data_IF_071776553507
#
_entry.id   IF_071776553507
#
_cell.length_a   1.000
_cell.length_b   1.000
_cell.length_c   1.000
_cell.angle_alpha   90.00
_cell.angle_beta   90.00
_cell.angle_gamma   90.00
#
_symmetry.space_group_name_H-M   'P 1'
#
loop_
_entity.id
_entity.type
_entity.pdbx_description
1 polymer ?
#
# COMPACT_ATOMS: atom_id res chain seq x y z
N UNK A 1 -13.44 16.86 9.76
CA UNK A 1 -14.65 17.91 10.46
C UNK A 1 -15.39 17.60 11.38
N UNK A 2 -15.99 18.37 12.27
CA UNK A 2 -16.70 18.48 12.97
C UNK A 2 -18.69 18.75 12.91
N UNK A 3 -18.79 18.58 11.66
CA UNK A 3 -20.16 19.26 10.49
C UNK A 3 -20.37 18.72 9.52
N UNK A 4 -21.75 18.35 9.50
CA UNK A 4 -22.18 18.15 8.25
C UNK A 4 -21.47 18.84 6.65
N UNK A 5 -20.99 18.19 5.63
CA UNK A 5 -20.58 18.85 4.52
C UNK A 5 -21.65 19.79 3.82
N UNK A 6 -21.04 21.45 3.82
CA UNK A 6 -22.78 22.41 3.37
C UNK A 6 -22.05 22.72 1.74
N UNK A 7 -21.09 22.49 1.53
CA UNK A 7 -20.77 23.07 -0.35
C UNK A 7 -21.66 23.21 -1.23
N UNK A 8 -21.23 24.26 -2.51
CA UNK A 8 -22.32 23.68 -3.36
C UNK A 8 -21.26 24.45 -4.62
N UNK A 9 -20.12 23.94 -4.32
CA UNK A 9 -19.02 24.27 -5.55
C UNK A 9 -17.90 23.03 -5.28
N UNK A 10 -17.06 22.40 -6.24
CA UNK A 10 -15.98 21.56 -5.88
C UNK A 10 -14.72 22.62 -5.91
N UNK A 11 -13.75 21.99 -5.24
CA UNK A 11 -12.24 22.61 -4.85
C UNK A 11 -11.81 23.37 -5.70
N UNK A 12 -12.08 22.99 -7.56
CA UNK A 12 -11.90 24.15 -8.57
C UNK A 12 -12.48 25.37 -8.40
N UNK A 13 -13.55 25.47 -7.94
CA UNK A 13 -14.63 26.53 -7.98
C UNK A 13 -15.34 26.31 -9.48
N UNK A 14 -15.47 24.99 -9.54
CA UNK A 14 -17.14 24.71 -10.42
C UNK A 14 -18.07 24.22 -9.37
N UNK A 15 -19.58 24.49 -9.87
CA UNK A 15 -21.02 24.98 -9.01
C UNK A 15 -20.97 23.02 -9.62
N UNK A 16 -21.61 22.56 -8.24
CA UNK A 16 -22.27 21.07 -8.16
C UNK A 16 -23.59 21.38 -8.25
N UNK A 17 -24.35 21.02 -9.62
CA UNK A 17 -25.41 20.86 -10.02
C UNK A 17 -26.43 20.30 -9.13
N UNK A 18 -27.13 21.60 -8.32
CA UNK A 18 -28.59 21.52 -7.66
C UNK A 18 -30.17 20.77 -8.48
N UNK A 19 -29.61 19.32 -9.32
CA UNK A 19 -30.50 18.52 -9.69
C UNK A 19 -29.74 17.26 -10.10
N UNK A 20 -30.95 16.39 -9.76
CA UNK A 20 -30.11 15.04 -9.81
C UNK A 20 -30.63 13.97 -10.88
N UNK A 21 -31.07 14.78 -12.05
CA UNK A 21 -31.97 14.48 -13.14
C UNK A 21 -31.04 14.09 -14.58
N UNK A 22 -29.74 14.15 -14.60
CA UNK A 22 -28.76 13.37 -14.89
C UNK A 22 -28.19 12.46 -13.79
N UNK A 23 -28.67 10.98 -13.43
CA UNK A 23 -27.68 10.28 -12.85
C UNK A 23 -25.97 10.06 -12.91
N UNK A 24 -25.40 10.78 -14.20
CA UNK A 24 -23.78 10.68 -14.73
C UNK A 24 -23.06 11.51 -14.15
N UNK A 25 -23.60 12.54 -13.56
CA UNK A 25 -23.03 13.71 -13.18
C UNK A 25 -22.98 13.82 -10.97
N UNK A 26 -22.43 14.50 -10.56
CA UNK A 26 -22.35 14.63 -9.54
C UNK A 26 -23.37 15.82 -8.94
N UNK A 27 -24.00 15.38 -8.11
CA UNK A 27 -25.51 16.65 -7.59
C UNK A 27 -25.58 16.94 -5.89
N UNK A 28 -26.08 18.21 -5.31
CA UNK A 28 -26.21 17.81 -3.96
C UNK A 28 -27.90 18.56 -4.41
N UNK A 29 -28.31 18.00 -3.12
CA UNK A 29 -30.05 18.58 -2.46
C UNK A 29 -29.84 18.98 -1.10
N UNK A 30 -30.83 19.64 -0.66
CA UNK A 30 -30.79 20.14 0.85
C UNK A 30 -32.86 19.22 1.29
N UNK A 31 -32.16 18.70 2.34
CA UNK A 31 -33.50 18.19 2.99
C UNK A 31 -34.87 18.83 2.79
N UNK A 32 -35.88 17.95 2.10
CA UNK A 32 -37.01 18.04 1.51
C UNK A 32 -37.12 19.71 0.81
N UNK A 33 -36.22 19.79 0.21
CA UNK A 33 -36.09 20.81 -1.00
C UNK A 33 -36.07 22.03 0.38
N UNK A 34 -35.55 21.85 1.48
CA UNK A 34 -36.02 23.23 2.39
C UNK A 34 -34.37 23.75 3.01
N UNK A 35 -34.12 25.03 2.46
CA UNK A 35 -32.68 25.24 2.73
C UNK A 35 -32.56 25.75 4.40
N UNK A 36 -33.60 25.47 5.12
CA UNK A 36 -33.68 26.08 6.76
C UNK A 36 -32.84 24.30 7.58
N UNK A 37 -33.05 23.66 6.84
CA UNK A 37 -32.03 22.33 7.26
C UNK A 37 -30.71 22.74 7.14
N UNK A 38 -29.99 23.11 5.71
CA UNK A 38 -28.69 23.08 5.85
C UNK A 38 -27.99 23.76 6.73
N UNK A 39 -28.47 24.55 7.65
CA UNK A 39 -27.40 25.09 8.83
C UNK A 39 -27.04 24.16 9.34
N UNK A 40 -27.78 23.37 10.05
CA UNK A 40 -27.88 22.15 10.97
C UNK A 40 -27.30 20.59 10.01
N UNK A 41 -28.01 20.06 9.01
CA UNK A 41 -27.97 18.87 8.92
C UNK A 41 -26.70 18.69 7.75
N UNK A 42 -26.28 19.64 7.13
CA UNK A 42 -25.43 20.21 5.85
C UNK A 42 -26.66 19.86 4.86
N UNK A 43 -25.74 19.26 3.63
CA UNK A 43 -26.12 19.05 2.29
C UNK A 43 -26.14 17.29 2.21
N UNK A 44 -27.32 16.97 1.25
CA UNK A 44 -26.94 15.75 1.03
C UNK A 44 -26.61 15.62 -0.19
N UNK A 45 -25.71 14.32 -0.55
CA UNK A 45 -24.72 14.70 -2.17
C UNK A 45 -25.01 13.02 -2.81
N UNK A 46 -25.19 13.14 -4.10
CA UNK A 46 -25.19 11.87 -4.58
C UNK A 46 -23.54 11.43 -4.69
N UNK A 47 -23.14 10.23 -4.63
CA UNK A 47 -21.50 9.66 -4.76
C UNK A 47 -21.01 10.10 -6.12
N UNK A 48 -21.65 10.82 -7.20
CA UNK A 48 -20.79 10.72 -8.24
C UNK A 48 -20.29 12.77 -8.14
N UNK A 49 -20.77 13.01 -6.85
CA UNK A 49 -20.23 14.36 -6.47
C UNK A 49 -19.26 13.63 -5.50
N UNK A 50 -19.47 12.66 -4.54
CA UNK A 50 -18.12 12.10 -3.33
C UNK A 50 -17.04 11.85 -4.29
N UNK A 51 -17.36 11.23 -5.48
CA UNK A 51 -15.94 11.00 -5.97
C UNK A 51 -15.67 11.81 -7.64
N UNK A 52 -16.24 12.51 -7.40
CA UNK A 52 -15.87 13.64 -8.73
C UNK A 52 -14.21 13.65 -8.41
N UNK A 53 -13.75 14.31 -9.42
CA UNK A 53 -12.35 14.31 -9.11
C UNK A 53 -11.92 15.88 -9.04
N UNK A 54 -12.87 16.82 -9.08
CA UNK A 54 -12.72 18.39 -8.61
C UNK A 54 -12.86 18.40 -7.29
N UNK A 55 -12.81 17.34 -6.40
CA UNK A 55 -12.54 17.28 -5.34
C UNK A 55 -14.16 18.00 -3.97
N UNK A 56 -15.06 16.91 -3.48
CA UNK A 56 -16.40 17.49 -2.56
C UNK A 56 -15.68 18.12 -1.73
N UNK A 57 -15.06 17.95 -0.85
CA UNK A 57 -14.52 18.56 0.36
C UNK A 57 -13.32 20.01 0.51
N UNK A 58 -13.15 20.68 1.50
CA UNK A 58 -12.30 21.64 0.97
C UNK A 58 -11.09 21.36 0.81
N UNK A 59 -10.24 22.14 0.55
CA UNK A 59 -9.04 21.71 0.22
C UNK A 59 -7.83 21.11 1.89
N UNK A 60 -7.04 20.34 1.41
CA UNK A 60 -6.53 19.57 2.68
C UNK A 60 -7.69 18.57 3.58
N UNK A 61 -8.76 18.42 3.09
CA UNK A 61 -9.77 17.58 3.18
C UNK A 61 -10.63 16.10 2.27
N UNK A 62 -10.56 15.69 2.71
CA UNK A 62 -11.37 14.46 1.88
C UNK A 62 -11.99 13.73 2.41
N UNK A 63 -13.14 12.71 0.98
CA UNK A 63 -14.26 12.15 1.86
C UNK A 63 -13.74 10.74 2.10
N UNK A 64 -14.04 10.33 3.31
CA UNK A 64 -13.00 9.13 3.94
C UNK A 64 -13.66 7.78 2.87
N UNK A 65 -12.83 6.86 3.20
CA UNK A 65 -13.04 5.68 2.22
C UNK A 65 -13.93 4.69 3.06
N UNK A 66 -14.17 3.14 2.69
CA UNK A 66 -14.61 2.32 3.61
C UNK A 66 -13.77 2.06 4.56
N UNK A 67 -12.65 1.41 4.27
CA UNK A 67 -11.45 1.24 5.15
C UNK A 67 -11.10 1.84 6.20
N UNK A 68 -10.89 3.50 5.65
CA UNK A 68 -10.76 4.68 6.79
C UNK A 68 -11.83 4.96 7.70
N UNK A 69 -13.21 4.67 7.49
CA UNK A 69 -14.15 4.10 8.23
C UNK A 69 -14.04 3.12 9.11
N UNK A 70 -13.83 2.09 8.43
CA UNK A 70 -13.48 0.81 8.97
C UNK A 70 -12.58 0.98 10.29
N UNK A 71 -11.19 1.76 9.84
CA UNK A 71 -10.01 1.67 11.00
C UNK A 71 -10.88 2.90 12.34
N UNK A 72 -11.52 3.88 12.06
CA UNK A 72 -12.36 4.75 13.10
C UNK A 72 -13.17 3.76 14.15
N UNK A 73 -13.85 2.45 13.25
CA UNK A 73 -14.66 1.80 14.32
C UNK A 73 -14.01 0.65 14.72
N UNK A 74 -12.85 0.18 14.37
CA UNK A 74 -11.69 -0.74 14.81
C UNK A 74 -11.40 -0.02 16.35
N UNK A 75 -10.93 1.40 15.41
CA UNK A 75 -10.44 2.44 16.79
C UNK A 75 -11.05 2.52 18.17
N UNK A 76 -12.65 2.51 17.87
CA UNK A 76 -13.28 2.54 18.96
C UNK A 76 -14.24 1.24 19.68
N UNK A 77 -13.58 0.15 18.96
CA UNK A 77 -14.01 -0.98 20.02
C UNK A 77 -14.07 -2.35 19.10
N UNK A 78 -14.68 -1.95 17.45
CA UNK A 78 -14.76 -3.28 17.05
C UNK A 78 -13.93 -4.35 16.54
N UNK A 79 -14.55 -5.04 16.48
CA UNK A 79 -13.54 -6.25 16.21
C UNK A 79 -13.36 -6.07 14.88
N UNK A 80 -12.22 -6.43 14.05
CA UNK A 80 -11.86 -6.66 12.54
C UNK A 80 -12.71 -7.64 11.69
N UNK A 81 -13.53 -8.45 12.44
CA UNK A 81 -14.62 -9.01 11.70
C UNK A 81 -15.63 -8.72 11.63
N UNK A 82 -15.99 -7.92 12.36
CA UNK A 82 -17.40 -7.16 12.56
C UNK A 82 -17.49 -6.23 11.78
N UNK A 83 -15.89 -4.97 11.85
CA UNK A 83 -15.89 -4.09 10.65
C UNK A 83 -15.88 -4.55 9.24
N UNK A 84 -15.31 -5.91 8.97
CA UNK A 84 -16.01 -6.54 7.42
C UNK A 84 -16.69 -7.09 7.21
N UNK A 85 -17.88 -7.07 7.75
CA UNK A 85 -19.17 -7.59 7.91
C UNK A 85 -19.84 -6.61 6.88
N UNK A 86 -21.16 -7.33 6.99
CA UNK A 86 -21.86 -6.06 6.18
C UNK A 86 -23.37 -6.15 6.94
N UNK A 87 -24.18 -5.03 7.50
CA UNK A 87 -25.14 -4.90 7.87
C UNK A 87 -25.15 -4.28 9.42
N UNK A 88 -25.84 -4.46 10.60
CA UNK A 88 -25.94 -3.98 11.74
C UNK A 88 -24.69 -4.36 12.46
N UNK A 89 -23.60 -4.02 13.10
CA UNK A 89 -22.04 -4.09 13.69
C UNK A 89 -21.52 -3.70 14.65
N UNK A 90 -20.90 -4.51 15.34
CA UNK A 90 -20.32 -3.66 16.93
C UNK A 90 -21.20 -3.77 17.93
N UNK A 91 -21.31 -2.61 18.50
CA UNK A 91 -21.83 -2.82 19.69
C UNK A 91 -22.49 -1.82 20.50
N UNK A 92 -21.14 -0.42 20.37
CA UNK A 92 -21.61 0.86 20.75
C UNK A 92 -21.12 1.88 19.88
N UNK A 93 -20.19 1.59 18.77
CA UNK A 93 -19.58 2.60 18.20
C UNK A 93 -20.51 3.51 17.32
N UNK A 94 -21.43 2.94 17.07
CA UNK A 94 -22.00 4.21 16.08
C UNK A 94 -22.84 4.91 16.88
N UNK A 95 -22.97 5.06 18.72
CA UNK A 95 -23.03 5.52 19.40
C UNK A 95 -22.04 7.06 19.89
N UNK A 96 -20.96 6.09 20.08
CA UNK A 96 -19.68 7.08 20.15
C UNK A 96 -19.83 8.13 19.02
N UNK A 97 -20.30 7.68 17.74
CA UNK A 97 -19.62 8.57 16.35
C UNK A 97 -21.08 9.60 16.63
N UNK A 98 -22.11 9.64 17.46
CA UNK A 98 -23.52 10.81 17.09
C UNK A 98 -23.17 11.84 18.46
N UNK A 99 -23.65 12.74 17.61
CA UNK A 99 -24.18 14.25 18.86
C UNK A 99 -25.08 13.61 19.93
N UNK A 100 -23.92 14.22 21.22
CA UNK A 100 -24.62 14.02 22.13
C UNK A 100 -26.50 14.44 22.43
N UNK A 101 -26.89 13.82 23.48
CA UNK A 101 -28.31 14.13 23.77
C UNK A 101 -29.48 13.93 22.59
N UNK A 102 -30.41 14.84 22.63
CA UNK A 102 -31.63 14.88 21.98
C UNK A 102 -31.76 15.80 21.10
N UNK A 103 -30.86 17.29 21.14
CA UNK A 103 -30.79 18.19 20.39
C UNK A 103 -31.55 18.36 18.67
N UNK A 104 -31.11 17.18 18.11
CA UNK A 104 -31.06 17.14 16.51
C UNK A 104 -31.55 15.59 16.46
N UNK A 105 -31.38 14.74 17.37
CA UNK A 105 -31.45 13.05 17.22
C UNK A 105 -32.86 13.01 18.41
N UNK A 106 -33.97 12.12 17.41
CA UNK A 106 -34.96 11.54 18.32
C UNK A 106 -34.42 10.68 18.97
N UNK A 107 -35.10 11.10 20.83
CA UNK A 107 -35.63 10.10 21.75
C UNK A 107 -35.76 8.65 21.40
N UNK A 108 -34.34 7.63 21.72
CA UNK A 108 -33.96 7.93 22.73
C UNK A 108 -32.15 8.31 22.27
N UNK A 109 -31.86 8.49 21.29
CA UNK A 109 -30.33 8.64 20.65
C UNK A 109 -30.21 7.60 21.83
N UNK A 110 -29.96 6.78 21.47
CA UNK A 110 -29.19 5.22 22.43
C UNK A 110 -27.72 5.46 22.27
N UNK A 111 -26.97 5.45 23.31
CA UNK A 111 -25.68 5.01 22.84
C UNK A 111 -24.55 6.09 22.40
N UNK A 112 -25.44 7.79 22.39
CA UNK A 112 -24.73 8.96 21.86
C UNK A 112 -24.00 9.16 22.89
N UNK A 113 -22.27 9.17 22.67
CA UNK A 113 -21.93 9.90 24.12
C UNK A 113 -20.44 10.70 23.11
N UNK A 114 -20.42 10.86 21.82
CA UNK A 114 -19.56 11.52 20.71
C UNK A 114 -18.23 11.98 21.14
N UNK A 115 -17.73 10.39 21.83
CA UNK A 115 -16.66 10.55 22.07
C UNK A 115 -14.84 10.85 20.95
N UNK A 116 -15.71 10.35 20.00
CA UNK A 116 -14.33 10.82 18.69
C UNK A 116 -15.04 12.07 18.42
N UNK A 117 -15.60 13.50 18.81
CA UNK A 117 -15.88 14.66 18.09
C UNK A 117 -16.37 14.28 17.04
N UNK A 118 -16.72 13.10 16.29
CA UNK A 118 -17.43 12.64 15.25
C UNK A 118 -18.72 13.20 15.07
N UNK A 119 -19.82 13.82 16.35
CA UNK A 119 -20.70 14.40 16.48
C UNK A 119 -22.10 14.57 14.67
N UNK A 120 -22.12 13.05 14.62
CA UNK A 120 -23.12 12.74 13.32
C UNK A 120 -24.50 13.19 14.00
N UNK A 121 -24.87 13.60 12.73
CA UNK A 121 -26.25 14.47 12.57
C UNK A 121 -27.04 13.65 11.18
N UNK A 122 -28.17 13.46 12.14
CA UNK A 122 -29.40 12.43 11.26
C UNK A 122 -29.94 13.92 10.51
N UNK A 123 -29.03 13.95 9.50
CA UNK A 123 -29.74 14.71 8.01
C UNK A 123 -30.43 13.72 6.86
N UNK A 124 -31.20 12.50 7.83
CA UNK A 124 -31.67 11.55 6.81
C UNK A 124 -30.87 11.23 5.41
N UNK A 125 -31.85 10.76 4.53
CA UNK A 125 -31.29 10.67 2.77
C UNK A 125 -32.37 10.66 1.91
N UNK A 126 -31.88 11.06 0.40
CA UNK A 126 -32.71 11.46 -0.72
C UNK A 126 -32.56 10.29 -1.24
N UNK A 127 -34.22 9.17 -1.56
CA UNK A 127 -33.96 8.69 -2.67
C UNK A 127 -34.08 8.82 -4.09
N UNK A 128 -34.09 8.17 -5.09
CA UNK A 128 -35.22 8.28 -6.50
C UNK A 128 -35.68 6.94 -6.72
N UNK A 129 -36.90 7.47 -6.40
CA UNK A 129 -37.79 6.29 -7.14
C UNK A 129 -38.00 5.98 -8.84
N UNK A 130 -37.15 4.88 -9.40
CA UNK A 130 -36.98 5.29 -11.10
C UNK A 130 -38.74 4.61 -11.25
N UNK A 131 -39.35 4.05 -10.77
CA UNK A 131 -41.07 3.59 -10.99
C UNK A 131 -41.88 4.64 -10.90
N UNK A 132 -42.15 5.74 -9.73
CA UNK A 132 -42.56 6.51 -9.83
C UNK A 132 -41.92 7.87 -10.10
N UNK A 133 -41.24 7.90 -10.93
CA UNK A 133 -40.16 9.42 -11.10
C UNK A 133 -40.60 10.49 -10.00
N UNK A 134 -40.03 10.13 -8.79
CA UNK A 134 -40.20 11.18 -7.62
C UNK A 134 -38.96 10.79 -6.84
N UNK A 135 -38.59 12.00 -5.85
CA UNK A 135 -37.76 12.13 -4.61
C UNK A 135 -38.55 11.68 -3.94
N UNK A 136 -37.72 10.60 -2.37
CA UNK A 136 -38.52 10.31 -1.71
C UNK A 136 -37.39 10.94 -0.41
N UNK A 137 -37.86 11.61 0.26
CA UNK A 137 -37.08 12.00 1.62
C UNK A 137 -37.38 11.03 2.22
N UNK A 138 -36.62 10.49 3.56
CA UNK A 138 -36.87 10.03 4.75
C UNK A 138 -35.81 10.20 5.85
N UNK A 139 -36.32 9.89 6.88
CA UNK A 139 -35.88 9.72 8.02
C UNK A 139 -34.24 10.82 8.71
N UNK A 140 -34.81 12.11 8.75
CA UNK A 140 -34.31 13.48 9.32
C UNK A 140 -34.82 12.72 10.66
N UNK A 141 -33.91 13.45 12.00
CA UNK A 141 -33.70 13.44 13.10
C UNK A 141 -34.12 11.69 13.54
N UNK A 142 -33.98 10.69 12.59
CA UNK A 142 -33.91 9.24 12.79
C UNK A 142 -32.72 8.79 12.17
N UNK A 143 -32.10 9.21 11.58
CA UNK A 143 -31.17 8.29 11.19
C UNK A 143 -30.24 9.08 10.15
N UNK A 144 -28.74 9.23 10.52
CA UNK A 144 -27.55 9.89 9.56
C UNK A 144 -26.86 9.08 8.82
N UNK A 145 -27.35 9.07 7.37
CA UNK A 145 -26.56 8.54 6.41
C UNK A 145 -25.01 9.16 5.57
N UNK A 146 -23.97 7.86 5.70
CA UNK A 146 -22.71 8.91 5.90
C UNK A 146 -21.98 8.02 4.77
N UNK A 147 -22.15 8.98 3.32
CA UNK A 147 -21.24 8.31 1.83
C UNK A 147 -19.66 8.13 2.53
N UNK A 148 -18.96 6.87 1.99
CA UNK A 148 -17.79 6.76 2.11
C UNK A 148 -17.02 6.87 0.53
N UNK A 149 -15.92 7.32 -0.12
CA UNK A 149 -15.75 7.35 -0.92
C UNK A 149 -15.34 5.91 -2.15
N UNK A 150 -15.97 4.71 -0.90
CA UNK A 150 -15.30 3.02 -2.22
C UNK A 150 -16.80 3.00 -2.93
N UNK A 151 -16.52 2.22 -3.79
CA UNK A 151 -17.23 1.88 -4.97
C UNK A 151 -17.01 0.26 -4.40
N UNK A 152 -18.38 -0.47 -4.50
CA UNK A 152 -18.39 -1.67 -4.32
C UNK A 152 -18.74 -2.30 -6.21
N UNK A 153 -19.82 -1.66 -6.87
CA UNK A 153 -20.42 -2.20 -7.76
C UNK A 153 -20.48 -1.01 -8.77
N UNK A 154 -20.56 -1.40 -10.27
CA UNK A 154 -20.86 -0.20 -11.17
C UNK A 154 -21.79 0.85 -11.00
N UNK A 155 -23.10 0.54 -10.00
CA UNK A 155 -24.09 1.51 -9.83
C UNK A 155 -24.07 1.32 -8.13
N UNK A 156 -23.39 0.50 -7.34
CA UNK A 156 -23.56 0.98 -5.97
C UNK A 156 -22.18 0.87 -5.14
N UNK A 157 -22.46 1.99 -4.18
CA UNK A 157 -21.00 2.34 -3.16
C UNK A 157 -21.31 2.14 -1.39
N UNK A 158 -20.61 2.17 -1.24
CA UNK A 158 -20.59 1.71 0.57
C UNK A 158 -20.89 3.40 1.05
N UNK A 159 -21.93 2.97 2.53
CA UNK A 159 -21.79 4.00 3.37
C UNK A 159 -21.94 3.62 4.37
N UNK A 160 -21.96 4.48 5.83
CA UNK A 160 -22.36 4.52 7.03
C UNK A 160 -23.80 4.77 7.37
N UNK A 161 -24.58 4.26 8.56
CA UNK A 161 -26.02 4.64 8.84
C UNK A 161 -25.59 4.34 10.23
N UNK A 162 -26.41 5.71 10.99
CA UNK A 162 -26.39 5.40 12.63
C UNK A 162 -27.72 6.11 12.48
N UNK A 163 -28.75 4.71 13.76
CA UNK A 163 -30.20 5.10 14.50
C UNK A 163 -29.82 5.90 15.54
N UNK A 164 -31.32 6.77 15.53
CA UNK A 164 -31.76 6.69 17.03
C UNK A 164 -31.75 5.93 17.64
N UNK A 165 -32.18 4.84 17.81
CA UNK A 165 -32.38 3.45 18.53
C UNK A 165 -31.68 2.44 18.85
N UNK A 166 -30.52 2.55 18.35
CA UNK A 166 -29.40 1.73 17.62
C UNK A 166 -28.30 2.28 18.50
N UNK A 167 -27.57 1.81 19.31
CA UNK A 167 -25.80 2.20 19.36
C UNK A 167 -24.64 1.58 18.17
N UNK A 168 -25.10 0.16 17.57
CA UNK A 168 -24.02 -0.07 16.88
C UNK A 168 -24.43 0.67 15.61
N UNK A 169 -23.29 0.05 14.27
CA UNK A 169 -22.97 1.21 13.17
C UNK A 169 -23.77 0.19 11.86
N UNK A 170 -24.75 0.73 11.21
CA UNK A 170 -24.32 0.08 10.00
C UNK A 170 -23.48 -0.17 8.66
N UNK A 171 -22.81 -0.83 7.85
CA UNK A 171 -22.56 -1.17 7.02
C UNK A 171 -23.55 -1.88 5.96
N UNK A 172 -23.71 -0.91 4.40
CA UNK A 172 -24.37 -1.24 3.35
C UNK A 172 -24.12 -0.93 2.23
N UNK A 173 -24.18 -0.94 1.25
CA UNK A 173 -24.12 -0.43 -0.45
C UNK A 173 -25.41 -0.17 -0.67
N UNK A 174 -25.71 1.06 -1.74
CA UNK A 174 -26.45 1.81 -1.98
C UNK A 174 -26.47 2.55 -3.33
N UNK A 175 -27.38 2.85 -4.26
CA UNK A 175 -27.18 2.82 -5.42
C UNK A 175 -26.96 4.18 -5.25
N UNK A 176 -25.64 4.48 -6.31
CA UNK A 176 -25.02 5.80 -6.35
C UNK A 176 -25.83 7.42 -6.59
N UNK A 177 -26.97 6.91 -6.89
CA UNK A 177 -27.83 8.13 -7.29
C UNK A 177 -28.32 8.85 -6.16
N UNK A 178 -28.53 8.22 -4.66
CA UNK A 178 -28.73 8.35 -3.39
C UNK A 178 -27.82 9.82 -3.30
N UNK A 179 -28.91 10.48 -2.54
CA UNK A 179 -28.25 11.72 -1.72
C UNK A 179 -28.18 11.31 0.06
N UNK A 180 -26.53 11.06 0.67
CA UNK A 180 -26.37 10.82 1.71
C UNK A 180 -25.46 12.02 2.11
N UNK A 181 -24.98 12.27 3.82
CA UNK A 181 -24.74 13.61 4.02
C UNK A 181 -22.87 13.06 3.95
N UNK A 182 -22.30 14.23 4.28
CA UNK A 182 -20.42 13.78 3.80
C UNK A 182 -19.51 14.30 4.99
N UNK A 183 -19.15 13.68 5.61
CA UNK A 183 -18.18 14.13 6.97
C UNK A 183 -16.73 13.66 5.83
N UNK A 184 -15.91 15.31 6.01
CA UNK A 184 -14.66 15.20 5.26
C UNK A 184 -13.86 14.96 6.86
N UNK A 185 -12.75 13.63 5.98
CA UNK A 185 -11.79 13.29 7.33
C UNK A 185 -10.08 14.46 6.60
N UNK A 186 -9.34 14.82 7.08
CA UNK A 186 -7.94 15.00 6.97
C UNK A 186 -6.74 14.19 7.75
N UNK A 187 -5.61 13.99 7.12
CA UNK A 187 -5.01 13.21 7.16
C UNK A 187 -4.00 14.03 8.44
N UNK A 188 -3.89 13.83 9.58
CA UNK A 188 -3.51 14.31 10.45
C UNK A 188 -1.54 14.00 10.79
N UNK A 189 -1.14 15.00 9.64
CA UNK A 189 0.14 15.66 9.54
C UNK A 189 1.06 15.55 10.94
N UNK A 190 1.70 14.41 11.41
CA UNK A 190 2.24 14.83 12.87
C UNK A 190 3.14 16.44 13.15
N UNK A 191 2.33 17.03 13.75
CA UNK A 191 2.68 18.09 14.54
C UNK A 191 3.37 19.24 13.56
N UNK A 192 2.72 20.51 14.00
CA UNK A 192 3.26 21.55 13.75
C UNK A 192 3.44 22.24 12.02
N UNK A 193 2.09 23.27 11.76
CA UNK A 193 2.27 24.16 10.49
C UNK A 193 2.63 23.96 9.40
N UNK A 194 1.40 23.97 8.28
CA UNK A 194 1.58 24.14 6.63
C UNK A 194 2.11 25.56 6.80
N UNK A 195 0.89 26.15 5.23
CA UNK A 195 0.58 25.04 4.04
C UNK A 195 1.66 25.48 2.92
N UNK A 196 0.93 24.88 1.53
CA UNK A 196 -0.07 24.53 0.88
C UNK A 196 0.35 23.47 -0.34
N UNK A 197 -0.02 22.19 -0.19
CA UNK A 197 -0.38 21.97 -2.04
C UNK A 197 -0.94 21.45 -2.35
N UNK A 198 -1.88 22.17 -3.18
CA UNK A 198 -3.01 21.79 -4.25
C UNK A 198 -2.42 20.18 -5.10
N UNK A 199 -3.27 19.38 -5.80
CA UNK A 199 -3.03 18.98 -7.06
C UNK A 199 -1.49 18.58 -6.80
N UNK A 200 -1.62 17.51 -6.77
CA UNK A 200 -0.12 16.53 -7.67
C UNK A 200 -1.22 15.33 -8.27
N UNK A 201 -0.52 14.92 -9.24
CA UNK A 201 -0.83 14.02 -10.22
C UNK A 201 -0.79 12.85 -9.43
N UNK A 202 -1.64 11.38 -9.47
CA UNK A 202 -1.10 10.14 -8.86
C UNK A 202 0.31 9.95 -9.28
N UNK A 203 0.88 10.16 -8.34
CA UNK A 203 2.75 10.20 -8.75
C UNK A 203 2.79 8.62 -8.73
N UNK A 204 2.71 7.58 -9.59
CA UNK A 204 2.98 6.44 -9.62
C UNK A 204 4.61 6.13 -8.95
N UNK A 205 5.16 7.46 -9.34
CA UNK A 205 6.72 7.76 -8.69
C UNK A 205 6.19 7.04 -7.19
N UNK A 206 7.22 5.63 -7.46
CA UNK A 206 7.77 4.58 -6.23
C UNK A 206 9.42 4.77 -6.45
N UNK A 207 9.81 6.13 -7.14
CA UNK A 207 11.33 6.25 -7.12
C UNK A 207 11.74 5.93 -5.79
N UNK A 208 13.30 5.44 -5.76
CA UNK A 208 13.65 5.17 -4.65
C UNK A 208 12.65 4.36 -3.39
N UNK A 209 11.54 3.76 -3.67
CA UNK A 209 10.84 2.65 -2.85
C UNK A 209 10.68 1.38 -3.42
N UNK A 210 10.72 1.84 -4.51
CA UNK A 210 10.68 0.32 -5.47
C UNK A 210 11.24 0.47 -6.60
N UNK A 211 11.79 -0.72 -7.09
CA UNK A 211 12.67 -0.74 -8.59
C UNK A 211 11.59 -0.32 -9.82
N UNK A 212 11.70 0.71 -11.07
CA UNK A 212 11.48 1.23 -11.86
C UNK A 212 12.00 0.88 -13.00
N UNK A 213 11.60 1.03 -14.28
CA UNK A 213 12.02 0.72 -15.56
C UNK A 213 10.61 2.07 -15.87
N UNK A 214 11.58 3.05 -16.65
CA UNK A 214 11.56 3.72 -17.76
C UNK A 214 11.53 3.74 -19.29
N UNK A 215 10.08 3.77 -20.09
CA UNK A 215 9.95 3.58 -21.48
C UNK A 215 9.42 4.41 -22.21
N UNK A 216 10.02 5.38 -22.84
CA UNK A 216 9.08 6.26 -23.56
C UNK A 216 8.72 7.40 -22.51
N UNK A 217 8.83 7.50 -21.14
CA UNK A 217 8.62 8.06 -20.25
C UNK A 217 7.08 7.51 -19.60
N UNK A 218 7.04 6.33 -19.80
CA UNK A 218 6.01 5.80 -19.22
C UNK A 218 6.65 4.90 -17.71
N UNK A 219 6.73 5.04 -16.58
CA UNK A 219 6.91 3.94 -15.80
C UNK A 219 6.49 3.13 -15.48
N UNK A 220 6.84 1.61 -15.09
CA UNK A 220 6.34 0.27 -14.58
C UNK A 220 7.69 -0.09 -12.95
N UNK A 221 6.93 -0.29 -12.54
CA UNK A 221 7.38 0.06 -10.37
C UNK A 221 7.13 -1.93 -10.94
N UNK A 222 8.39 -2.50 -9.37
CA UNK A 222 8.33 -3.83 -8.80
C UNK A 222 9.50 -4.11 -7.90
N UNK A 223 8.72 -5.27 -7.53
CA UNK A 223 9.77 -5.34 -6.40
C UNK A 223 9.48 -5.00 -4.97
N UNK A 224 7.97 -4.45 -4.80
CA UNK A 224 7.84 -3.51 -3.66
C UNK A 224 6.10 -4.59 -3.03
N UNK A 225 6.03 -4.71 -1.99
CA UNK A 225 5.13 -5.19 -0.69
C UNK A 225 4.43 -4.25 -0.56
N UNK A 226 3.07 -4.34 -0.70
CA UNK A 226 2.22 -3.44 -0.65
C UNK A 226 0.63 -3.87 -0.76
N UNK A 227 -0.47 -3.03 -0.21
CA UNK A 227 -1.78 -4.19 -0.49
C UNK A 227 -2.41 -4.04 -1.73
N UNK A 228 -3.80 -4.85 -1.72
CA UNK A 228 -4.36 -4.84 -2.71
C UNK A 228 -5.22 -3.85 -3.54
N UNK A 229 -5.75 -2.74 -2.18
CA UNK A 229 -5.82 -1.56 -2.64
C UNK A 229 -4.94 -0.85 -3.44
N UNK A 230 -3.74 -0.58 -2.85
CA UNK A 230 -2.36 -0.01 -3.21
C UNK A 230 -2.38 -0.07 -4.84
N UNK A 231 -2.28 -1.48 -4.76
CA UNK A 231 -2.13 -2.53 -6.51
C UNK A 231 -3.20 -1.95 -7.33
N UNK A 232 -4.11 -2.06 -6.82
CA UNK A 232 -5.37 -1.25 -7.39
C UNK A 232 -5.27 -0.36 -8.47
N UNK A 233 -4.77 0.83 -7.57
CA UNK A 233 -4.72 2.25 -7.67
C UNK A 233 -3.35 1.96 -9.24
N UNK A 234 -2.57 1.32 -9.56
CA UNK A 234 -1.82 1.24 -10.80
C UNK A 234 -2.49 0.59 -11.81
N UNK A 235 -3.31 0.09 -11.94
CA UNK A 235 -4.49 -0.40 -13.02
C UNK A 235 -4.38 0.41 -14.16
N UNK A 236 -4.10 0.09 -15.26
CA UNK A 236 -3.87 0.69 -16.46
C UNK A 236 -5.55 0.69 -17.07
N UNK A 237 -5.64 1.45 -18.27
CA UNK A 237 -6.93 1.14 -19.22
C UNK A 237 -6.98 0.29 -19.46
N UNK A 238 -8.04 -0.24 -20.43
CA UNK A 238 -7.83 -1.42 -21.63
C UNK A 238 -6.55 -0.80 -22.70
N UNK A 239 -6.03 -2.01 -23.59
CA UNK A 239 -5.33 -1.77 -24.08
C UNK A 239 -5.66 -0.72 -25.43
N UNK A 240 -4.31 -0.20 -26.12
CA UNK A 240 -4.49 1.35 -26.76
C UNK A 240 -5.07 0.66 -28.26
N UNK A 241 -5.47 1.18 -29.49
CA UNK A 241 -6.13 0.91 -30.54
C UNK A 241 -4.82 0.39 -31.05
N UNK A 242 -4.76 -0.69 -32.25
CA UNK A 242 -3.42 -1.08 -33.06
C UNK A 242 -2.43 -0.26 -33.52
N UNK A 243 -0.95 0.08 -33.30
CA UNK A 243 -0.34 1.36 -33.79
C UNK A 243 -0.13 2.52 -32.68
N UNK A 244 -0.74 2.42 -31.44
CA UNK A 244 -0.17 3.27 -30.21
C UNK A 244 1.02 2.26 -29.49
N UNK A 245 1.62 3.10 -29.14
CA UNK A 245 2.74 2.65 -28.25
C UNK A 245 2.38 2.88 -26.50
N UNK A 246 2.57 1.32 -25.97
CA UNK A 246 1.96 1.39 -24.46
C UNK A 246 2.94 0.10 -23.73
N UNK A 247 2.63 0.15 -22.72
CA UNK A 247 3.80 -0.76 -21.78
C UNK A 247 3.48 -1.18 -20.37
N UNK A 248 3.14 -2.39 -20.27
CA UNK A 248 2.13 -3.02 -18.68
C UNK A 248 2.70 -3.90 -18.87
N UNK A 249 2.67 -4.01 -17.04
CA UNK A 249 2.54 -5.34 -17.11
C UNK A 249 1.21 -6.23 -17.08
N UNK A 250 1.59 -7.54 -17.01
CA UNK A 250 0.37 -8.74 -16.76
C UNK A 250 -0.69 -8.44 -16.48
N UNK A 251 -1.67 -8.29 -16.61
CA UNK A 251 -3.27 -8.18 -15.55
C UNK A 251 -3.38 -6.29 -15.71
N UNK A 252 -2.85 -5.65 -17.22
CA UNK A 252 -3.33 -4.03 -17.20
C UNK A 252 -2.93 -3.34 -15.94
N UNK A 253 -1.59 -3.36 -15.48
CA UNK A 253 -1.19 -2.64 -14.12
C UNK A 253 0.11 -2.25 -14.56
N UNK A 254 0.21 -1.01 -13.74
CA UNK A 254 1.58 -0.71 -13.70
C UNK A 254 2.81 -0.94 -12.74
N UNK A 255 2.27 -1.69 -11.95
CA UNK A 255 3.01 -2.32 -10.63
C UNK A 255 2.94 -4.30 -10.82
N UNK A 256 4.12 -4.38 -10.39
CA UNK A 256 4.37 -6.06 -10.09
C UNK A 256 4.96 -6.52 -8.98
N UNK A 257 4.81 -7.90 -8.55
CA UNK A 257 6.11 -8.48 -7.68
C UNK A 257 6.95 -8.93 -8.07
N UNK A 258 7.46 -10.03 -8.08
CA UNK A 258 8.81 -10.70 -9.15
C UNK A 258 8.26 -11.68 -9.88
N UNK A 259 8.60 -12.09 -10.52
CA UNK A 259 8.29 -13.11 -11.87
C UNK A 259 7.19 -12.61 -12.58
N UNK A 260 7.30 -11.68 -13.28
CA UNK A 260 5.99 -11.21 -14.02
C UNK A 260 6.63 -10.86 -15.51
N UNK A 261 5.60 -10.86 -16.39
CA UNK A 261 5.51 -10.60 -18.05
C UNK A 261 5.36 -9.30 -18.53
N UNK A 262 5.92 -8.28 -18.76
CA UNK A 262 5.91 -7.41 -19.68
C UNK A 262 5.31 -7.07 -20.83
N UNK A 263 4.27 -6.82 -20.82
CA UNK A 263 3.59 -6.39 -22.56
C UNK A 263 3.56 -5.06 -23.59
N UNK A 264 4.33 -5.43 -24.46
CA UNK A 264 5.14 -4.31 -24.88
C UNK A 264 4.35 -4.16 -26.16
N UNK A 265 3.27 -2.84 -26.43
CA UNK A 265 3.09 -2.38 -27.52
C UNK A 265 3.55 -1.23 -28.55
N UNK A 266 4.97 -1.85 -29.65
CA UNK A 266 5.52 -0.77 -30.20
C UNK A 266 5.63 -0.81 -31.69
N UNK A 267 5.48 0.43 -32.17
CA UNK A 267 5.35 0.76 -33.61
C UNK A 267 7.17 0.90 -33.77
N UNK A 268 8.01 0.65 -32.81
CA UNK A 268 9.35 0.96 -33.20
C UNK A 268 10.31 -0.52 -33.46
N UNK A 269 11.44 -0.40 -34.16
CA UNK A 269 12.39 -1.99 -34.11
C UNK A 269 13.24 -2.42 -32.67
N UNK A 270 13.57 -0.72 -31.97
CA UNK A 270 14.10 -0.98 -30.52
C UNK A 270 13.26 0.10 -29.33
N UNK A 271 13.63 -0.69 -28.16
CA UNK A 271 12.84 0.30 -27.18
C UNK A 271 14.22 1.05 -26.42
N UNK A 272 14.12 2.34 -25.79
CA UNK A 272 15.16 2.78 -24.90
C UNK A 272 14.62 2.18 -23.60
N UNK A 273 15.19 2.32 -22.57
CA UNK A 273 14.64 1.73 -21.12
C UNK A 273 15.76 2.29 -20.19
N UNK A 274 15.48 2.87 -19.26
CA UNK A 274 16.07 3.42 -18.25
C UNK A 274 15.90 2.73 -16.91
N UNK A 275 16.31 2.37 -16.32
CA UNK A 275 16.26 1.75 -15.13
C UNK A 275 16.79 2.12 -14.00
N UNK A 276 15.83 1.69 -12.48
CA UNK A 276 16.43 2.35 -10.93
C UNK A 276 16.17 1.49 -10.39
N UNK A 277 17.43 0.57 -10.06
CA UNK A 277 17.51 -0.84 -9.05
C UNK A 277 17.44 -0.25 -7.31
N UNK A 278 16.57 -0.69 -6.21
CA UNK A 278 16.91 -0.21 -5.60
C UNK A 278 17.33 -1.35 -4.65
N UNK A 279 18.45 -1.36 -4.61
CA UNK A 279 19.62 -2.38 -3.74
C UNK A 279 19.43 -2.66 -2.41
N UNK A 280 19.03 -3.54 -1.92
CA UNK A 280 18.77 -3.45 0.29
C UNK A 280 20.36 -4.27 0.34
N UNK A 281 20.89 -3.29 1.32
CA UNK A 281 21.87 -3.04 2.04
C UNK A 281 22.53 -5.14 2.23
N UNK A 282 23.29 -5.88 1.23
CA UNK A 282 23.18 -7.23 1.85
C UNK A 282 22.45 -8.19 0.60
N UNK A 283 21.73 -7.61 0.14
CA UNK A 283 20.77 -8.50 -0.61
C UNK A 283 21.79 -8.79 -2.02
N UNK A 284 22.02 -10.27 -2.43
CA UNK A 284 22.88 -10.78 -3.03
C UNK A 284 21.68 -11.68 -4.31
N UNK A 285 21.03 -10.30 -4.98
CA UNK A 285 19.85 -10.33 -6.06
C UNK A 285 19.93 -9.55 -6.96
N UNK A 286 20.16 -9.73 -8.24
CA UNK A 286 20.21 -8.84 -9.62
C UNK A 286 18.84 -9.38 -10.25
N UNK A 287 18.07 -7.92 -11.09
CA UNK A 287 16.87 -8.14 -11.65
C UNK A 287 17.07 -8.46 -13.01
N UNK A 288 16.53 -9.50 -13.67
CA UNK A 288 17.20 -9.92 -15.04
C UNK A 288 15.88 -9.57 -15.86
N UNK A 289 16.22 -9.26 -17.11
CA UNK A 289 15.02 -8.53 -18.30
C UNK A 289 15.20 -8.93 -19.19
N UNK A 290 14.59 -10.42 -19.51
CA UNK A 290 14.89 -11.79 -20.64
C UNK A 290 13.64 -11.24 -22.14
N UNK A 291 14.28 -11.57 -22.96
CA UNK A 291 13.45 -11.36 -24.01
C UNK A 291 12.79 -12.53 -24.49
N UNK A 292 11.62 -12.42 -25.50
CA UNK A 292 11.24 -13.79 -26.03
C UNK A 292 12.12 -14.37 -27.15
N UNK A 293 13.22 -13.78 -27.38
CA UNK A 293 14.64 -14.49 -27.72
C UNK A 293 15.27 -15.21 -27.07
N UNK A 294 14.90 -14.49 -25.63
CA UNK A 294 16.11 -15.69 -24.95
C UNK A 294 17.33 -14.83 -24.44
N UNK A 295 17.13 -13.18 -25.10
CA UNK A 295 18.24 -12.63 -24.99
C UNK A 295 18.14 -11.98 -23.37
N UNK A 296 18.86 -11.95 -22.31
CA UNK A 296 18.96 -11.60 -21.13
C UNK A 296 19.78 -10.31 -20.85
N UNK A 297 19.03 -9.27 -19.99
CA UNK A 297 19.68 -7.91 -19.36
C UNK A 297 19.37 -7.91 -18.02
N UNK A 298 20.72 -7.86 -17.72
CA UNK A 298 20.80 -7.79 -15.89
C UNK A 298 20.99 -6.22 -16.11
N UNK A 299 19.98 -5.65 -15.00
CA UNK A 299 19.47 -4.33 -14.18
C UNK A 299 20.08 -4.55 -12.90
N UNK A 300 21.30 -3.60 -12.89
CA UNK A 300 22.15 -2.85 -11.38
C UNK A 300 22.25 -1.94 -11.14
N UNK A 301 21.49 -1.04 -10.14
CA UNK A 301 22.01 0.34 -9.93
C UNK A 301 20.61 1.05 -10.83
N UNK A 302 21.16 2.38 -10.92
CA UNK A 302 20.69 3.21 -11.93
C UNK A 302 21.48 3.24 -13.36
N UNK A 303 20.59 2.56 -14.55
CA UNK A 303 21.32 2.62 -15.81
C UNK A 303 20.18 3.22 -16.97
N UNK A 304 20.94 2.79 -18.13
CA UNK A 304 20.16 2.72 -19.29
C UNK A 304 20.33 1.90 -20.46
N UNK A 305 19.31 1.47 -21.13
CA UNK A 305 19.86 0.02 -21.94
C UNK A 305 18.82 0.34 -23.45
N UNK A 306 19.30 0.32 -24.61
CA UNK A 306 18.58 0.19 -26.20
C UNK A 306 18.73 -1.34 -26.44
N UNK A 307 17.15 -1.93 -26.16
CA UNK A 307 17.38 -3.45 -26.72
C UNK A 307 16.40 -3.57 -27.88
N UNK A 308 16.26 -4.51 -29.19
CA UNK A 308 15.37 -4.66 -29.65
C UNK A 308 13.84 -5.20 -29.17
N UNK A 309 12.95 -4.17 -29.69
CA UNK A 309 11.36 -4.40 -29.40
C UNK A 309 10.70 -5.95 -30.02
N UNK A 310 10.52 -6.44 -28.71
CA UNK A 310 9.58 -7.53 -28.78
C UNK A 310 8.19 -7.32 -27.93
N UNK A 311 7.13 -8.29 -28.29
CA UNK A 311 5.64 -8.17 -28.02
C UNK A 311 5.73 -8.54 -26.12
N UNK A 312 6.77 -9.06 -25.75
CA UNK A 312 6.62 -9.82 -24.93
C UNK A 312 8.14 -9.19 -23.71
N UNK A 313 8.50 -9.00 -22.77
CA UNK A 313 9.35 -9.28 -22.05
C UNK A 313 9.15 -9.89 -20.37
N UNK A 314 10.04 -11.17 -20.05
CA UNK A 314 10.00 -11.22 -18.56
C UNK A 314 11.25 -10.68 -17.43
N UNK A 315 10.27 -9.95 -16.60
CA UNK A 315 11.26 -9.80 -15.69
C UNK A 315 11.37 -10.86 -14.34
N UNK A 316 12.35 -11.26 -13.67
CA UNK A 316 12.54 -12.28 -12.35
C UNK A 316 13.99 -11.54 -12.04
N UNK A 317 13.80 -12.44 -10.55
CA UNK A 317 14.72 -11.81 -9.67
C UNK A 317 15.79 -12.94 -9.51
N UNK A 318 17.38 -12.91 -9.58
CA UNK A 318 17.77 -14.10 -9.74
C UNK A 318 19.36 -13.66 -8.74
N UNK A 319 19.38 -14.94 -8.03
CA UNK A 319 20.62 -14.86 -7.58
C UNK A 319 22.01 -14.47 -7.68
N UNK A 320 23.01 -13.09 -7.20
CA UNK A 320 24.39 -12.80 -7.88
C UNK A 320 25.00 -13.98 -7.68
N UNK A 321 25.39 -14.58 -8.48
CA UNK A 321 26.49 -15.85 -8.39
C UNK A 321 28.08 -15.00 -8.73
N UNK A 322 28.73 -15.06 -7.21
CA UNK A 322 30.23 -14.74 -7.77
C UNK A 322 30.99 -15.02 -8.29
N UNK A 323 31.54 -14.11 -8.75
CA UNK A 323 32.57 -14.71 -10.41
C UNK A 323 33.97 -15.44 -9.56
N UNK A 324 34.14 -15.08 -8.10
CA UNK A 324 35.37 -15.95 -7.68
C UNK A 324 35.13 -16.23 -6.67
N UNK A 325 35.72 -17.40 -6.01
CA UNK A 325 35.68 -18.16 -4.43
C UNK A 325 36.75 -17.26 -3.68
N UNK A 326 35.94 -16.57 -2.53
CA UNK A 326 36.60 -15.59 -1.53
C UNK A 326 36.26 -15.34 -0.05
N UNK A 327 37.14 -15.78 1.13
CA UNK A 327 36.60 -15.66 2.37
C UNK A 327 36.56 -13.85 3.09
N UNK A 328 35.89 -13.45 3.16
CA UNK A 328 36.13 -12.13 3.93
C UNK A 328 36.52 -11.81 5.24
N UNK A 329 36.52 -10.77 5.63
CA UNK A 329 37.06 -10.66 7.13
C UNK A 329 35.37 -10.70 8.23
N UNK A 330 36.03 -11.20 8.88
CA UNK A 330 34.63 -11.53 10.41
C UNK A 330 34.09 -9.66 10.47
N UNK A 331 33.11 -9.84 11.25
CA UNK A 331 32.52 -8.54 11.71
C UNK A 331 31.43 -8.99 12.49
N UNK A 332 31.46 -8.18 13.67
CA UNK A 332 32.44 -7.32 14.31
C UNK A 332 34.23 -8.12 14.53
N UNK A 333 34.91 -7.00 14.36
CA UNK A 333 36.23 -7.35 14.57
C UNK A 333 37.40 -6.46 15.39
N UNK A 334 37.65 -6.49 16.35
CA UNK A 334 37.42 -7.75 17.41
C UNK A 334 35.69 -7.55 17.59
N UNK A 335 35.47 -9.20 18.54
CA UNK A 335 34.07 -9.19 18.58
C UNK A 335 33.75 -9.89 19.48
N UNK A 336 32.97 -9.56 20.71
CA UNK A 336 32.44 -10.34 21.96
C UNK A 336 30.77 -10.57 21.70
N UNK A 337 29.98 -12.14 21.75
CA UNK A 337 30.94 -13.09 22.02
C UNK A 337 30.50 -13.88 20.32
N UNK A 338 29.61 -12.79 19.63
CA UNK A 338 29.36 -13.02 18.28
C UNK A 338 30.23 -12.52 17.29
N UNK A 339 30.34 -13.29 16.21
CA UNK A 339 30.34 -12.93 15.14
C UNK A 339 30.28 -13.20 13.72
N UNK A 340 29.68 -12.59 12.69
CA UNK A 340 29.70 -13.42 11.38
C UNK A 340 30.89 -13.72 9.98
N UNK A 341 30.80 -14.72 9.84
CA UNK A 341 31.95 -15.44 8.77
C UNK A 341 31.04 -15.37 7.56
N UNK A 342 31.62 -14.36 6.21
CA UNK A 342 31.44 -14.53 5.56
C UNK A 342 32.21 -14.69 4.40
N UNK A 343 31.47 -15.84 3.40
CA UNK A 343 32.31 -16.56 2.02
C UNK A 343 31.63 -16.66 0.73
N UNK A 344 31.98 -16.62 -0.50
CA UNK A 344 31.77 -16.71 -1.93
C UNK A 344 32.18 -17.75 -2.87
N UNK A 345 31.18 -17.95 -3.40
CA UNK A 345 30.91 -19.45 -3.92
C UNK A 345 30.46 -18.89 -5.40
N UNK A 346 31.76 -19.26 -6.51
CA UNK A 346 31.24 -19.12 -8.33
C UNK A 346 30.47 -20.64 -8.23
N UNK A 347 30.51 -21.69 -7.58
CA UNK A 347 29.92 -22.94 -8.15
C UNK A 347 29.52 -23.81 -6.86
N UNK A 348 28.92 -24.55 -7.24
CA UNK A 348 28.35 -25.84 -6.18
C UNK A 348 29.72 -26.33 -5.75
N UNK A 349 30.14 -26.26 -4.55
CA UNK A 349 31.27 -26.96 -3.83
C UNK A 349 31.01 -27.63 -2.48
N UNK A 350 31.93 -28.90 -2.18
CA UNK A 350 32.01 -28.98 -1.01
C UNK A 350 32.45 -28.42 0.12
N UNK A 351 32.09 -27.67 1.15
CA UNK A 351 32.55 -26.28 1.90
C UNK A 351 32.67 -27.20 3.93
N UNK A 352 34.18 -26.36 3.77
CA UNK A 352 34.31 -26.76 4.92
C UNK A 352 35.00 -25.48 5.95
N UNK A 353 34.35 -24.76 7.01
CA UNK A 353 34.55 -23.90 7.43
C UNK A 353 35.19 -24.76 9.02
N UNK A 354 36.62 -24.17 9.36
CA UNK A 354 36.96 -24.94 10.34
C UNK A 354 37.39 -23.51 11.47
N UNK A 355 37.56 -23.11 12.36
CA UNK A 355 38.08 -22.13 13.51
C UNK A 355 39.23 -22.90 14.34
N UNK A 356 40.11 -22.15 14.42
CA UNK A 356 42.07 -22.62 15.02
C UNK A 356 41.97 -21.71 16.37
N UNK A 357 42.59 -21.76 17.07
CA UNK A 357 43.26 -21.40 18.07
C UNK A 357 44.92 -20.67 17.15
N UNK A 358 45.55 -20.37 18.20
CA UNK A 358 46.89 -20.00 17.47
C UNK A 358 48.04 -20.65 17.80
N UNK A 359 47.92 -21.83 17.91
CA UNK A 359 48.50 -22.95 17.85
C UNK A 359 48.16 -24.08 16.38
N UNK A 360 47.22 -23.53 15.70
CA UNK A 360 46.48 -24.81 14.87
C UNK A 360 45.86 -26.03 15.44
N UNK A 361 45.19 -25.89 16.45
CA UNK A 361 44.19 -26.62 16.98
C UNK A 361 42.52 -26.79 16.59
N UNK A 362 42.49 -27.20 16.47
CA UNK A 362 40.85 -27.42 15.50
C UNK A 362 40.39 -27.37 16.90
N UNK A 363 39.07 -25.85 16.92
CA UNK A 363 38.17 -25.17 17.77
C UNK A 363 36.46 -26.04 17.77
N UNK A 364 36.39 -25.41 16.49
CA UNK A 364 35.11 -25.89 16.33
C UNK A 364 35.05 -26.29 14.90
N UNK A 365 34.32 -26.56 13.79
CA UNK A 365 33.79 -26.81 12.86
C UNK A 365 32.61 -26.08 12.54
N UNK A 366 32.29 -25.00 11.96
CA UNK A 366 30.89 -24.26 11.72
C UNK A 366 30.30 -24.77 10.03
N UNK A 367 30.85 -25.41 9.14
CA UNK A 367 29.85 -25.82 7.77
C UNK A 367 31.00 -27.02 7.68
N UNK A 368 30.53 -28.11 6.99
CA UNK A 368 31.18 -29.35 6.54
C UNK A 368 29.97 -29.70 5.54
N UNK A 369 29.79 -29.87 4.49
CA UNK A 369 28.19 -30.07 3.65
C UNK A 369 29.02 -29.67 2.14
N UNK A 370 28.37 -30.10 1.07
CA UNK A 370 27.74 -29.25 -0.56
C UNK A 370 27.06 -28.25 0.12
N UNK A 371 27.79 -26.70 -0.71
CA UNK A 371 26.54 -25.99 -0.97
C UNK A 371 26.53 -25.46 -2.71
N UNK A 372 25.31 -25.00 -3.01
CA UNK A 372 25.13 -24.69 -4.29
C UNK A 372 26.42 -22.89 -4.23
N UNK A 373 26.39 -22.41 -5.39
CA UNK A 373 26.96 -21.10 -5.74
C UNK A 373 26.10 -19.72 -4.67
N UNK A 374 26.78 -19.29 -4.69
CA UNK A 374 26.52 -17.94 -4.18
C UNK A 374 27.25 -17.20 -3.06
N UNK A 375 26.44 -16.21 -2.49
CA UNK A 375 27.40 -15.59 -1.37
C UNK A 375 26.60 -16.23 0.12
N UNK A 376 27.18 -16.48 0.72
CA UNK A 376 27.19 -17.33 2.41
C UNK A 376 27.80 -16.65 3.49
N UNK A 377 26.70 -16.91 4.62
CA UNK A 377 27.44 -16.22 6.19
C UNK A 377 27.21 -17.67 7.14
N UNK A 378 28.07 -17.48 8.04
CA UNK A 378 27.57 -18.47 9.09
C UNK A 378 28.11 -17.44 10.80
N UNK A 379 27.15 -17.58 11.39
CA UNK A 379 27.29 -16.98 12.65
C UNK A 379 28.49 -17.84 13.58
N UNK A 380 29.27 -17.12 14.80
CA UNK A 380 30.20 -18.09 15.66
C UNK A 380 29.94 -16.96 17.19
N UNK A 381 29.63 -17.96 17.87
CA UNK A 381 29.21 -17.68 19.24
C UNK A 381 30.12 -17.79 20.13
N UNK A 382 31.50 -17.81 20.07
CA UNK A 382 32.65 -17.95 20.23
C UNK A 382 32.54 -19.28 21.43
N UNK A 383 32.15 -20.65 20.49
CA UNK A 383 32.14 -21.74 21.58
C UNK A 383 33.02 -22.98 20.64
N UNK A 384 33.72 -24.15 21.20
CA UNK A 384 34.09 -24.80 20.95
C UNK A 384 32.79 -26.12 20.59
N UNK A 385 33.46 -27.34 19.97
CA UNK A 385 32.57 -28.36 19.11
C UNK A 385 31.84 -28.72 20.30
N UNK A 386 32.06 -28.67 21.72
CA UNK A 386 31.05 -29.61 22.89
C UNK A 386 30.13 -28.17 23.43
N UNK A 387 29.65 -27.06 22.92
CA UNK A 387 29.39 -25.81 23.18
C UNK A 387 30.05 -24.99 24.19
N UNK A 388 31.01 -25.11 24.67
CA UNK A 388 31.61 -24.09 26.05
C UNK A 388 32.03 -23.49 25.23
N UNK A 389 32.43 -22.32 25.89
CA UNK A 389 32.76 -20.64 25.70
C UNK A 389 34.32 -21.06 25.91
N UNK A 390 35.02 -20.08 24.86
CA UNK A 390 36.21 -20.07 24.56
C UNK A 390 36.99 -18.96 25.36
N UNK A 391 38.33 -18.57 25.32
CA UNK A 391 38.74 -17.70 26.26
C UNK A 391 39.45 -16.48 25.34
N UNK A 392 39.28 -15.36 25.60
CA UNK A 392 39.34 -14.41 24.63
C UNK A 392 40.80 -14.19 24.55
N UNK A 393 40.81 -13.61 22.99
CA UNK A 393 42.31 -13.54 22.16
C UNK A 393 41.96 -14.08 21.28
N UNK A 394 43.46 -14.56 20.25
CA UNK A 394 43.07 -14.48 18.90
C UNK A 394 42.89 -15.94 18.45
N UNK A 395 42.37 -15.55 16.92
CA UNK A 395 41.89 -16.95 16.57
C UNK A 395 42.03 -17.20 14.81
N UNK A 396 41.85 -18.34 14.64
CA UNK A 396 42.02 -18.45 12.71
C UNK A 396 41.08 -19.26 12.60
N UNK A 397 40.44 -18.39 11.16
CA UNK A 397 39.38 -19.83 10.47
C UNK A 397 39.73 -20.10 9.17
N UNK A 398 39.44 -20.48 8.72
CA UNK A 398 40.16 -21.28 7.62
C UNK A 398 39.14 -21.90 6.77
N UNK A 399 38.43 -21.57 5.47
CA UNK A 399 37.44 -21.73 4.49
C UNK A 399 38.11 -23.20 3.58
N UNK A 400 37.68 -24.57 3.33
CA UNK A 400 37.90 -25.07 1.65
C UNK A 400 37.17 -25.37 1.15
N UNK A 401 37.23 -24.46 -0.19
CA UNK A 401 35.96 -25.33 -1.38
C UNK A 401 36.59 -25.79 -2.24
N UNK A 402 36.41 -27.14 -2.42
CA UNK A 402 37.19 -27.86 -3.82
C UNK A 402 38.73 -27.75 -3.45
N UNK A 403 39.53 -27.22 -4.49
CA UNK A 403 40.48 -26.57 -4.47
C UNK A 403 40.88 -25.79 -3.72
N UNK A 404 39.77 -24.62 -3.54
CA UNK A 404 40.43 -23.16 -2.68
C UNK A 404 40.30 -23.76 -1.39
N UNK A 405 41.46 -22.66 -0.80
CA UNK A 405 41.52 -22.71 0.87
C UNK A 405 41.81 -21.11 0.79
N UNK A 406 41.26 -20.70 2.02
CA UNK A 406 41.55 -19.59 1.99
C UNK A 406 42.08 -19.45 4.16
N UNK A 407 42.72 -18.42 4.33
CA UNK A 407 42.72 -18.31 6.32
C UNK A 407 42.75 -17.08 6.59
N UNK A 408 42.26 -16.75 7.52
CA UNK A 408 41.95 -15.31 8.18
C UNK A 408 41.92 -15.24 9.71
N UNK A 409 42.16 -14.04 9.87
CA UNK A 409 42.39 -13.93 11.56
C UNK A 409 41.33 -13.08 12.25
N UNK A 410 40.73 -13.34 13.45
CA UNK A 410 39.51 -12.95 13.89
C UNK A 410 40.17 -12.28 15.45
N UNK A 411 39.66 -11.49 16.42
CA UNK A 411 40.16 -11.19 17.52
C UNK A 411 38.86 -11.12 18.80
N UNK A 412 38.64 -12.04 19.23
CA UNK A 412 37.43 -12.19 20.80
C UNK A 412 37.64 -11.61 21.63
N UNK A 413 37.01 -10.54 22.38
CA UNK A 413 36.82 -9.77 23.46
C UNK A 413 35.94 -10.58 24.49
N UNK A 414 36.17 -10.29 25.79
CA UNK A 414 35.12 -10.60 27.13
C UNK A 414 34.78 -9.27 27.65
#
# INVERSE_FOLDING_TARGET
MAENLKVTHYQNGDEIPYSYNDPQYGAYAEYSNDASNVAVYGRLYNWFAVNDARGLCPVDWQVPSDDELQELEMYLGMSESEANSEGLRGTDEGGKLKEEGTEHWNSPNTGATNETGFTALPGGRRDYDSYTDQEVWCCLNRYGFFWSSSEIYSVNAWYRALSFDYAESNRYHLNKRNGFSVRCIRDDIAMTGGPLIKDLPQTFNLTGKANSLTVNGMDLYFGVEMSARERLSYSLPPKPPLGAFDIRFKGDTRIAGENTEIEVMSPYETITTSYDIVIEAGEHMNWMLTSESGEEYILEGTGAITIPSAEKFVLNRELVIPVTFALHQNYPNPFNPVTSLRYDLPEQAQVTLTVYDMLGREVTQLVNTTQEAGFKSVQWNATDSFGKSVSAGVYLYQIRAGEFVQTRKMVLLK
#
